data_IF_525681495502
#
_entry.id   IF_525681495502
#
_cell.length_a   1.000
_cell.length_b   1.000
_cell.length_c   1.000
_cell.angle_alpha   90.00
_cell.angle_beta   90.00
_cell.angle_gamma   90.00
#
_symmetry.space_group_name_H-M   'P 1'
#
loop_
_entity.id
_entity.type
_entity.pdbx_description
1 polymer ?
#
# COMPACT_ATOMS: atom_id res chain seq x y z
N UNK A 1 18.87 -7.10 2.03
CA UNK A 1 18.06 -8.08 2.64
C UNK A 1 18.19 -9.14 3.77
N UNK A 2 17.65 -8.93 5.13
CA UNK A 2 18.20 -9.81 6.69
C UNK A 2 17.71 -11.17 5.98
N UNK A 3 18.35 -11.92 6.15
CA UNK A 3 17.56 -13.54 6.29
C UNK A 3 16.78 -14.07 7.59
N UNK A 4 15.61 -14.31 7.07
CA UNK A 4 14.58 -15.31 8.47
C UNK A 4 15.64 -14.95 9.59
N UNK A 5 16.65 -15.92 9.19
CA UNK A 5 17.76 -16.15 10.79
C UNK A 5 18.18 -14.93 11.04
N UNK A 6 18.59 -13.79 10.72
CA UNK A 6 19.10 -12.72 10.83
C UNK A 6 18.18 -11.52 11.90
N UNK A 7 16.89 -12.18 11.04
CA UNK A 7 15.48 -11.29 11.78
C UNK A 7 15.29 -11.78 12.95
N UNK A 8 15.15 -13.18 12.96
CA UNK A 8 14.68 -13.99 14.34
C UNK A 8 15.62 -13.28 15.25
N UNK A 9 16.99 -13.32 15.00
CA UNK A 9 18.18 -12.93 16.26
C UNK A 9 18.13 -11.46 16.44
N UNK A 10 17.23 -10.63 15.96
CA UNK A 10 17.54 -9.08 16.02
C UNK A 10 16.02 -9.23 16.95
N UNK A 11 15.19 -9.80 16.98
CA UNK A 11 14.20 -9.36 18.11
C UNK A 11 13.98 -10.45 18.79
N UNK A 12 14.87 -11.63 18.68
CA UNK A 12 14.90 -12.38 19.85
C UNK A 12 16.00 -11.24 20.86
N UNK A 13 16.69 -10.53 20.55
CA UNK A 13 17.53 -9.79 21.19
C UNK A 13 17.07 -8.55 22.02
N UNK A 14 15.75 -7.63 20.90
CA UNK A 14 15.11 -7.23 21.49
C UNK A 14 14.31 -7.50 22.24
N UNK A 15 13.76 -8.53 22.37
CA UNK A 15 12.73 -8.64 23.21
C UNK A 15 13.36 -9.28 24.57
N UNK A 16 14.55 -9.96 24.64
CA UNK A 16 15.31 -10.21 26.17
C UNK A 16 15.84 -8.54 26.66
N UNK A 17 15.75 -7.54 25.56
CA UNK A 17 15.81 -5.73 26.16
C UNK A 17 14.77 -5.52 26.57
N UNK A 18 13.29 -5.85 26.34
CA UNK A 18 12.45 -5.53 26.63
C UNK A 18 12.14 -6.15 28.05
N UNK A 19 12.42 -7.88 28.11
CA UNK A 19 12.21 -8.39 29.24
C UNK A 19 12.94 -7.78 30.71
N UNK A 20 14.39 -7.53 30.20
CA UNK A 20 15.75 -6.33 31.15
C UNK A 20 14.78 -5.43 31.14
N UNK A 21 13.85 -4.63 30.54
CA UNK A 21 13.53 -3.05 30.62
C UNK A 21 14.65 -2.22 30.31
N UNK A 22 15.75 -2.69 29.39
CA UNK A 22 16.50 -1.73 28.96
C UNK A 22 16.42 -1.14 27.45
N UNK A 23 16.34 0.00 27.83
CA UNK A 23 16.11 0.81 27.07
C UNK A 23 16.94 1.29 26.01
N UNK A 24 18.45 1.19 26.30
CA UNK A 24 19.73 1.49 25.75
C UNK A 24 19.68 0.34 24.40
N UNK A 25 19.33 -0.93 24.71
CA UNK A 25 19.37 -1.84 23.89
C UNK A 25 18.35 -1.56 23.13
N UNK A 26 16.92 -1.40 23.60
CA UNK A 26 15.67 -1.25 22.76
C UNK A 26 15.96 -0.72 21.31
N UNK A 27 16.65 0.83 22.10
CA UNK A 27 16.80 1.93 20.71
C UNK A 27 17.93 1.74 20.15
N UNK A 28 18.36 0.58 20.49
CA UNK A 28 19.74 0.22 19.57
C UNK A 28 19.33 0.10 17.88
N UNK A 29 18.42 -0.85 17.59
CA UNK A 29 17.56 -1.35 16.44
C UNK A 29 16.39 0.09 15.80
N UNK A 30 16.09 0.68 16.42
CA UNK A 30 14.94 1.84 16.20
C UNK A 30 15.93 3.00 15.47
N UNK A 31 14.66 3.20 14.01
CA UNK A 31 15.97 4.64 13.09
C UNK A 31 15.25 5.68 13.50
N UNK A 32 15.93 6.80 13.36
CA UNK A 32 15.56 8.21 14.05
C UNK A 32 14.46 8.29 13.14
N UNK A 33 14.14 8.14 12.25
CA UNK A 33 12.43 8.48 11.68
C UNK A 33 11.65 7.66 12.02
N UNK A 34 11.32 6.82 12.90
CA UNK A 34 10.77 5.65 12.82
C UNK A 34 8.90 6.52 12.55
N UNK A 35 8.20 5.13 12.89
CA UNK A 35 6.63 6.15 12.95
C UNK A 35 6.50 4.76 13.92
N UNK A 36 6.02 5.02 14.81
CA UNK A 36 5.28 3.71 16.43
C UNK A 36 3.85 4.27 16.61
N UNK A 37 3.31 3.16 16.26
CA UNK A 37 1.68 2.43 16.77
C UNK A 37 1.02 1.57 17.37
N UNK A 38 0.64 2.01 18.52
CA UNK A 38 0.29 1.58 19.22
C UNK A 38 -1.45 1.19 19.58
N UNK A 39 -2.25 -0.12 19.12
CA UNK A 39 -3.40 -0.30 19.19
C UNK A 39 -3.69 -1.39 20.29
N UNK A 40 -5.34 -0.55 20.76
CA UNK A 40 -5.55 -1.02 22.28
C UNK A 40 -7.17 -1.50 21.41
N UNK A 41 -7.77 -2.84 21.81
CA UNK A 41 -9.15 -2.98 21.40
C UNK A 41 -9.83 -3.33 22.58
N UNK A 42 -10.01 -2.78 23.32
CA UNK A 42 -10.87 -2.73 24.88
C UNK A 42 -12.20 -2.25 24.64
N UNK A 43 -13.18 -2.87 25.03
CA UNK A 43 -14.43 -2.85 25.45
C UNK A 43 -14.64 -1.91 26.81
N UNK A 44 -14.05 -0.23 26.48
CA UNK A 44 -14.32 0.65 27.23
C UNK A 44 -14.47 1.80 26.75
N UNK A 45 -15.31 3.53 27.25
CA UNK A 45 -15.52 4.14 26.51
C UNK A 45 -14.14 5.18 26.65
N UNK A 46 -13.20 4.64 25.39
CA UNK A 46 -12.38 5.52 24.61
C UNK A 46 -11.93 4.73 23.30
N UNK A 47 -12.89 5.27 21.83
CA UNK A 47 -12.01 5.10 21.14
C UNK A 47 -10.85 5.48 20.61
N UNK A 48 -9.81 5.20 20.22
CA UNK A 48 -9.21 5.67 19.30
C UNK A 48 -7.99 5.90 19.97
N UNK A 49 -7.07 4.88 20.17
CA UNK A 49 -5.52 5.83 19.91
C UNK A 49 -4.79 5.83 21.10
N UNK A 50 -5.02 5.01 22.43
CA UNK A 50 -3.60 5.15 23.52
C UNK A 50 -3.82 3.43 24.08
N UNK A 51 -2.97 2.97 24.02
CA UNK A 51 -3.15 2.19 25.24
C UNK A 51 -2.23 2.58 26.61
N UNK A 52 -2.84 2.39 27.56
CA UNK A 52 -2.97 3.38 28.79
C UNK A 52 -2.30 4.76 28.87
N UNK A 53 -2.58 5.40 27.68
CA UNK A 53 -2.42 6.94 27.45
C UNK A 53 -1.09 6.99 27.04
N UNK A 54 -0.82 6.37 26.09
CA UNK A 54 0.45 6.01 25.26
C UNK A 54 -0.65 5.89 23.80
N UNK A 55 0.30 7.99 23.17
CA UNK A 55 -0.34 7.66 21.81
C UNK A 55 0.60 7.05 20.73
N UNK A 56 0.36 7.32 19.50
CA UNK A 56 1.02 6.81 18.55
C UNK A 56 2.39 8.00 18.04
N UNK A 57 4.03 7.60 18.57
CA UNK A 57 4.62 8.64 18.28
C UNK A 57 5.85 8.35 16.57
N UNK A 58 5.85 9.39 16.88
CA UNK A 58 7.35 9.99 15.22
C UNK A 58 8.83 10.02 16.02
N UNK A 59 9.55 9.48 15.32
CA UNK A 59 10.88 9.86 15.80
C UNK A 59 11.46 8.65 17.07
N UNK A 60 12.87 8.36 17.18
CA UNK A 60 13.63 7.76 17.92
C UNK A 60 13.37 8.28 19.61
N UNK A 61 13.22 9.78 19.82
CA UNK A 61 13.08 10.20 20.95
C UNK A 61 11.67 10.50 21.77
N UNK A 62 10.48 10.16 20.65
CA UNK A 62 9.65 9.91 21.32
C UNK A 62 9.40 8.36 22.11
N UNK A 63 10.45 7.38 20.66
CA UNK A 63 10.18 6.29 21.24
C UNK A 63 10.48 6.08 22.69
N UNK A 64 11.26 6.92 22.73
CA UNK A 64 12.76 6.46 23.88
C UNK A 64 11.45 7.09 25.18
N UNK A 65 11.08 8.36 25.02
CA UNK A 65 10.39 8.53 26.30
C UNK A 65 8.67 7.65 26.14
N UNK A 66 8.27 6.79 25.31
CA UNK A 66 7.11 5.92 24.96
C UNK A 66 7.58 4.29 26.24
N UNK A 67 8.58 4.05 25.95
CA UNK A 67 9.54 3.21 26.62
C UNK A 67 9.55 3.48 28.02
N UNK A 68 10.36 4.66 28.57
CA UNK A 68 10.52 5.47 29.87
C UNK A 68 8.93 5.43 30.59
N UNK A 69 8.00 5.95 29.83
CA UNK A 69 6.72 6.03 30.68
C UNK A 69 5.92 4.66 30.17
N UNK A 70 6.07 3.80 29.44
CA UNK A 70 5.76 2.65 29.93
C UNK A 70 6.67 1.74 30.71
N UNK A 71 7.74 1.74 31.11
CA UNK A 71 8.20 0.81 32.35
C UNK A 71 8.04 1.25 33.78
N UNK A 72 7.62 3.12 33.99
CA UNK A 72 7.40 4.07 35.13
C UNK A 72 5.84 3.34 35.43
N UNK A 73 4.93 2.60 34.69
CA UNK A 73 3.95 2.18 34.53
C UNK A 73 3.46 0.66 34.75
N UNK A 74 4.58 -0.25 34.27
CA UNK A 74 3.91 -1.88 34.47
C UNK A 74 5.22 -1.89 34.18
N UNK A 75 5.81 -3.47 34.67
CA UNK A 75 6.64 -4.03 34.84
C UNK A 75 6.36 -5.29 34.04
N UNK A 76 7.60 -5.59 33.35
CA UNK A 76 7.12 -6.97 32.40
C UNK A 76 7.32 -8.06 33.09
N UNK A 77 6.53 -9.15 33.43
CA UNK A 77 6.84 -10.68 33.75
C UNK A 77 7.13 -11.43 32.83
N UNK A 78 6.78 -11.54 31.76
CA UNK A 78 6.89 -12.02 30.61
C UNK A 78 7.00 -11.31 29.39
N UNK A 79 7.68 -11.50 28.16
CA UNK A 79 6.80 -11.10 26.85
C UNK A 79 7.86 -12.33 25.85
N UNK A 80 6.72 -12.87 25.37
CA UNK A 80 7.59 -14.01 24.62
C UNK A 80 6.77 -14.04 23.11
N UNK A 81 7.48 -13.62 22.03
CA UNK A 81 7.34 -14.34 20.66
C UNK A 81 7.31 -16.03 20.66
N UNK A 82 6.29 -16.30 19.89
CA UNK A 82 5.67 -17.53 19.88
C UNK A 82 5.61 -17.35 18.23
N UNK A 83 4.99 -17.03 17.35
CA UNK A 83 5.21 -17.12 15.90
C UNK A 83 5.97 -15.86 15.27
N UNK A 84 6.44 -16.12 14.05
CA UNK A 84 7.49 -15.18 12.99
C UNK A 84 6.51 -15.70 11.33
N UNK A 85 6.21 -14.04 10.93
CA UNK A 85 5.59 -14.34 9.65
C UNK A 85 6.94 -13.15 9.11
N UNK A 86 7.37 -13.56 7.88
CA UNK A 86 8.46 -12.42 7.69
C UNK A 86 8.34 -12.67 6.22
N UNK A 87 8.09 -11.67 5.50
CA UNK A 87 8.30 -11.27 3.79
C UNK A 87 8.65 -9.93 3.50
N UNK A 88 9.91 -9.99 2.64
CA UNK A 88 10.83 -8.90 1.99
C UNK A 88 11.17 -8.25 3.51
N UNK A 89 11.15 -7.12 3.78
CA UNK A 89 11.54 -5.90 4.93
C UNK A 89 10.40 -5.82 5.92
N UNK A 90 8.77 -6.01 5.71
CA UNK A 90 8.30 -6.59 6.83
C UNK A 90 8.37 -8.17 7.95
N UNK A 91 8.16 -7.84 9.13
CA UNK A 91 7.95 -9.21 10.17
C UNK A 91 6.98 -8.64 10.79
N UNK A 92 6.34 -9.77 10.89
CA UNK A 92 4.99 -9.60 11.71
C UNK A 92 5.40 -10.62 13.15
N UNK A 93 5.41 -10.66 14.28
CA UNK A 93 5.60 -11.56 14.95
C UNK A 93 4.33 -11.62 16.25
N UNK A 94 4.01 -12.94 16.65
CA UNK A 94 3.00 -13.19 17.33
C UNK A 94 3.05 -13.77 18.79
N UNK A 95 2.78 -13.36 19.74
CA UNK A 95 3.17 -13.57 21.05
C UNK A 95 2.34 -13.50 22.18
N UNK A 96 2.80 -13.52 23.23
CA UNK A 96 1.88 -13.54 24.64
C UNK A 96 2.55 -13.19 25.57
N UNK A 97 2.23 -12.07 26.60
CA UNK A 97 3.18 -11.32 27.84
C UNK A 97 1.95 -11.68 28.77
N UNK A 98 2.76 -11.11 29.80
CA UNK A 98 2.64 -10.65 31.26
C UNK A 98 3.11 -9.74 31.91
N UNK A 99 1.93 -8.79 32.09
CA UNK A 99 2.66 -7.36 33.09
C UNK A 99 2.11 -7.66 34.12
N UNK A 100 2.25 -6.72 34.99
CA UNK A 100 1.61 -6.27 36.13
C UNK A 100 1.84 -4.43 36.36
N UNK A 101 1.01 -3.88 36.86
CA UNK A 101 1.12 -2.94 37.33
C UNK A 101 1.87 -1.92 38.33
N UNK A 102 2.58 -1.18 38.25
CA UNK A 102 3.73 -0.52 39.44
C UNK A 102 2.89 -0.40 40.33
N UNK A 103 1.83 0.39 40.02
CA UNK A 103 0.84 0.74 41.45
C UNK A 103 0.00 -0.70 41.54
N UNK A 104 -0.25 -0.90 42.74
CA UNK A 104 -0.88 -2.36 43.07
C UNK A 104 -0.36 -3.66 42.83
N UNK A 105 0.27 -3.67 42.33
CA UNK A 105 0.39 -4.87 41.59
C UNK A 105 0.21 -5.95 41.28
N UNK A 106 -1.24 -5.67 40.75
CA UNK A 106 -2.04 -6.43 39.84
C UNK A 106 -1.56 -7.06 37.88
N UNK A 107 -1.45 -8.25 38.31
CA UNK A 107 -0.95 -9.18 36.78
C UNK A 107 -2.20 -9.08 35.89
N UNK A 108 -1.94 -8.83 34.47
CA UNK A 108 -2.78 -9.51 33.40
C UNK A 108 -1.75 -9.88 32.62
N UNK A 109 -2.41 -10.94 32.05
CA UNK A 109 -2.13 -11.02 30.77
C UNK A 109 -2.61 -10.71 29.05
N UNK A 110 -1.76 -10.69 28.03
CA UNK A 110 -2.24 -10.21 26.69
C UNK A 110 -1.19 -10.67 25.73
N UNK A 111 -2.20 -11.28 24.76
CA UNK A 111 -2.35 -11.63 23.24
C UNK A 111 -1.95 -10.67 22.46
N UNK A 112 -0.87 -10.72 22.00
CA UNK A 112 -0.54 -9.31 20.75
C UNK A 112 0.01 -9.94 19.39
N UNK A 113 0.21 -9.30 18.73
CA UNK A 113 0.87 -8.71 17.48
C UNK A 113 1.34 -7.80 17.03
N UNK A 114 2.84 -7.59 16.76
CA UNK A 114 3.69 -6.47 16.09
C UNK A 114 4.09 -6.63 14.59
N UNK A 115 3.80 -5.59 13.72
CA UNK A 115 4.23 -5.25 12.65
C UNK A 115 5.32 -4.68 12.49
N UNK A 116 6.72 -5.19 11.94
CA UNK A 116 7.76 -3.91 12.28
C UNK A 116 8.44 -4.32 10.41
N UNK A 117 8.55 -2.73 10.45
CA UNK A 117 9.23 -3.54 9.03
C UNK A 117 10.82 -2.34 9.63
N UNK A 118 11.57 -2.42 8.23
CA UNK A 118 12.81 -2.81 8.98
C UNK A 118 13.78 -2.37 7.25
N UNK A 119 14.00 -1.02 7.51
CA UNK A 119 15.24 -0.55 6.43
C UNK A 119 16.61 -0.72 6.69
N UNK A 120 17.47 -1.15 5.70
CA UNK A 120 19.07 -0.81 6.26
C UNK A 120 19.08 -1.51 7.82
N UNK A 121 18.47 -2.89 8.30
CA UNK A 121 18.82 -3.36 9.76
C UNK A 121 17.94 -2.43 10.58
N UNK A 122 17.31 -1.72 10.62
CA UNK A 122 16.62 -0.47 11.67
C UNK A 122 15.38 -0.87 11.40
N UNK A 123 14.48 -0.62 12.20
CA UNK A 123 12.95 -0.56 12.72
C UNK A 123 12.59 0.97 12.30
N UNK A 124 12.45 0.68 11.05
CA UNK A 124 11.31 2.33 10.62
C UNK A 124 9.85 2.55 10.82
N UNK A 125 9.34 1.03 10.94
CA UNK A 125 7.94 1.45 11.09
C UNK A 125 7.37 0.42 12.30
N UNK A 126 6.96 0.51 13.37
CA UNK A 126 6.24 -0.48 14.08
C UNK A 126 4.59 -0.31 14.30
N UNK A 127 4.13 -1.12 14.15
CA UNK A 127 2.83 -1.17 14.54
C UNK A 127 2.25 -2.06 15.76
N UNK A 128 1.96 -2.48 17.42
CA UNK A 128 1.44 -3.10 18.13
C UNK A 128 0.02 -3.18 18.58
N UNK A 129 0.02 -4.46 18.45
CA UNK A 129 -1.44 -4.98 18.33
C UNK A 129 -1.81 -5.48 19.85
N UNK A 130 -2.61 -5.18 20.60
CA UNK A 130 -3.18 -5.94 21.72
C UNK A 130 -4.39 -6.61 21.96
N UNK A 131 -4.57 -7.35 21.65
CA UNK A 131 -5.43 -7.99 21.40
C UNK A 131 -6.22 -8.49 22.73
N UNK A 132 -7.50 -8.20 22.64
CA UNK A 132 -8.28 -8.83 23.90
C UNK A 132 -8.20 -9.74 24.70
N UNK A 133 -8.53 -10.16 25.75
CA UNK A 133 -8.59 -11.40 26.14
C UNK A 133 -9.43 -12.51 25.68
N UNK A 134 -8.77 -13.55 24.72
CA UNK A 134 -8.95 -14.72 23.81
C UNK A 134 -9.19 -14.75 22.53
N UNK A 135 -8.95 -13.35 21.86
CA UNK A 135 -9.18 -13.37 20.43
C UNK A 135 -7.58 -13.96 19.50
N UNK A 136 -6.58 -14.07 20.33
CA UNK A 136 -5.74 -14.87 19.61
C UNK A 136 -6.13 -16.56 19.79
N UNK A 137 -6.56 -16.86 20.72
CA UNK A 137 -6.80 -18.05 21.00
C UNK A 137 -7.70 -18.86 20.33
N UNK A 138 -9.29 -18.45 20.17
CA UNK A 138 -10.02 -18.02 19.01
C UNK A 138 -9.44 -18.46 17.97
N UNK A 139 -8.77 -17.65 17.36
CA UNK A 139 -7.98 -17.53 16.37
C UNK A 139 -7.58 -19.24 15.50
N UNK A 140 -6.57 -19.03 16.94
CA UNK A 140 -5.67 -20.56 16.82
C UNK A 140 -6.11 -21.49 16.48
N UNK A 141 -6.94 -22.04 17.63
CA UNK A 141 -7.65 -23.14 17.81
C UNK A 141 -9.24 -23.87 17.21
N UNK A 142 -8.52 -23.84 15.69
CA UNK A 142 -9.42 -25.43 15.02
C UNK A 142 -9.17 -27.25 15.86
N UNK A 143 -10.29 -27.46 16.53
CA UNK A 143 -10.11 -28.43 17.20
C UNK A 143 -9.47 -30.33 15.89
N UNK A 144 -10.21 -29.79 14.72
CA UNK A 144 -9.37 -30.82 14.07
C UNK A 144 -8.85 -30.80 13.04
N UNK A 145 -7.80 -30.14 13.03
CA UNK A 145 -6.90 -29.76 11.78
C UNK A 145 -5.50 -29.20 12.74
N UNK A 146 -5.09 -27.88 13.70
CA UNK A 146 -3.59 -27.91 14.10
C UNK A 146 -2.76 -27.00 13.07
N UNK A 147 -3.56 -26.41 12.42
CA UNK A 147 -3.20 -25.28 11.50
C UNK A 147 -4.03 -24.46 11.10
N UNK A 148 -4.12 -23.26 11.43
CA UNK A 148 -4.86 -22.11 11.51
C UNK A 148 -4.28 -20.69 10.88
N UNK A 149 -2.43 -20.71 10.52
CA UNK A 149 -1.93 -20.07 9.74
C UNK A 149 -1.95 -20.37 8.36
N UNK A 150 -2.27 -19.90 7.69
CA UNK A 150 -1.60 -20.14 6.51
C UNK A 150 -0.27 -19.62 6.47
N UNK A 151 0.55 -20.33 5.88
CA UNK A 151 2.33 -20.36 5.82
C UNK A 151 1.80 -18.54 4.68
N UNK A 152 2.98 -18.18 5.06
CA UNK A 152 3.10 -16.65 3.75
C UNK A 152 3.24 -17.30 2.59
N UNK A 153 4.28 -18.58 2.58
CA UNK A 153 3.82 -19.30 1.12
C UNK A 153 2.37 -19.44 0.46
N UNK A 154 1.48 -19.75 1.53
CA UNK A 154 0.50 -20.32 1.36
C UNK A 154 -0.97 -19.40 1.10
N UNK A 155 -0.44 -18.04 1.77
CA UNK A 155 -1.47 -17.05 1.92
C UNK A 155 -0.94 -16.61 0.75
N UNK A 156 0.49 -16.43 -0.14
CA UNK A 156 0.74 -15.49 -1.19
C UNK A 156 -0.08 -16.77 -2.62
N UNK A 157 -0.17 -18.03 -2.19
CA UNK A 157 -0.60 -18.72 -3.19
C UNK A 157 -2.43 -19.24 -3.41
N UNK A 158 -2.72 -18.39 -2.22
CA UNK A 158 -4.25 -18.31 -2.72
C UNK A 158 -4.43 -16.95 -2.97
N UNK A 159 -3.73 -16.01 -2.75
CA UNK A 159 -4.08 -14.53 -3.30
C UNK A 159 -3.42 -14.85 -4.81
N UNK A 160 -2.83 -15.32 -5.30
CA UNK A 160 -2.30 -15.60 -6.91
C UNK A 160 -3.22 -16.00 -7.50
N UNK A 161 -3.73 -17.09 -7.05
CA UNK A 161 -4.93 -18.28 -7.37
C UNK A 161 -6.50 -17.66 -7.56
N UNK A 162 -6.21 -16.85 -6.01
CA UNK A 162 -7.49 -15.75 -6.24
C UNK A 162 -7.57 -14.58 -7.38
N UNK A 163 -6.44 -13.88 -7.38
CA UNK A 163 -5.96 -12.93 -8.62
C UNK A 163 -6.25 -13.46 -9.95
N UNK A 164 -5.73 -14.83 -10.13
CA UNK A 164 -5.81 -15.46 -11.54
C UNK A 164 -7.44 -15.65 -11.80
N UNK A 165 -7.74 -16.35 -10.80
CA UNK A 165 -9.59 -16.57 -10.76
C UNK A 165 -10.34 -15.25 -11.22
N UNK A 166 -10.26 -14.76 -10.91
CA UNK A 166 -11.00 -12.98 -10.63
C UNK A 166 -10.53 -12.31 -12.11
N UNK A 167 -9.58 -12.09 -12.35
CA UNK A 167 -8.92 -11.35 -13.56
C UNK A 167 -9.65 -12.46 -14.72
N UNK A 168 -9.32 -13.83 -14.91
CA UNK A 168 -9.92 -14.97 -15.96
C UNK A 168 -11.31 -14.52 -16.04
N UNK A 169 -12.19 -14.59 -14.95
CA UNK A 169 -13.43 -14.28 -14.90
C UNK A 169 -14.31 -13.37 -15.89
N UNK A 170 -13.53 -12.26 -16.80
CA UNK A 170 -13.80 -12.10 -17.52
C UNK A 170 -14.53 -12.48 -18.93
N UNK A 171 -13.64 -14.26 -18.68
CA UNK A 171 -13.81 -14.59 -20.06
C UNK A 171 -15.65 -15.58 -19.74
N UNK A 172 -16.07 -15.24 -18.29
CA UNK A 172 -17.85 -15.38 -18.22
C UNK A 172 -18.37 -14.46 -18.11
N UNK A 173 -17.98 -13.07 -18.54
CA UNK A 173 -18.82 -11.51 -18.46
C UNK A 173 -18.83 -11.93 -16.99
N UNK A 174 -17.85 -11.30 -15.93
CA UNK A 174 -17.57 -11.36 -14.64
C UNK A 174 -16.80 -10.68 -14.44
N UNK A 175 -16.56 -9.93 -13.12
CA UNK A 175 -15.77 -9.42 -12.09
C UNK A 175 -15.65 -7.58 -13.35
N UNK A 176 -14.02 -6.99 -13.94
CA UNK A 176 -13.57 -6.28 -14.12
C UNK A 176 -14.40 -5.87 -15.52
N UNK A 177 -14.55 -7.20 -16.56
CA UNK A 177 -15.04 -6.82 -17.58
C UNK A 177 -16.80 -6.49 -17.50
N UNK A 178 -17.28 -6.76 -16.40
CA UNK A 178 -18.73 -6.30 -16.15
C UNK A 178 -19.10 -5.17 -14.81
N UNK A 179 -17.56 -4.13 -14.83
CA UNK A 179 -17.67 -3.30 -14.02
C UNK A 179 -18.02 -2.19 -14.38
N UNK A 180 -19.76 -1.18 -14.44
CA UNK A 180 -19.44 -0.10 -14.59
C UNK A 180 -19.24 1.20 -13.72
N UNK A 181 -18.98 2.24 -14.04
CA UNK A 181 -18.85 3.43 -13.09
C UNK A 181 -20.18 4.26 -13.94
N UNK A 182 -21.15 4.55 -12.74
CA UNK A 182 -22.33 5.01 -13.15
C UNK A 182 -23.07 5.00 -14.64
N UNK A 183 -22.54 3.55 -15.05
CA UNK A 183 -23.01 3.01 -16.60
C UNK A 183 -22.48 2.93 -17.49
N UNK A 184 -21.24 3.93 -16.95
CA UNK A 184 -19.66 3.55 -18.22
C UNK A 184 -19.20 2.21 -17.89
N UNK A 185 -19.01 1.91 -19.20
CA UNK A 185 -17.88 0.89 -18.90
C UNK A 185 -16.61 1.35 -18.12
N UNK A 186 -16.11 0.39 -17.13
CA UNK A 186 -14.79 1.02 -16.29
C UNK A 186 -13.88 0.24 -16.30
N UNK A 187 -13.91 -1.41 -16.67
CA UNK A 187 -13.08 -2.56 -16.81
C UNK A 187 -11.51 -2.47 -15.88
N UNK A 188 -11.57 -2.03 -14.67
CA UNK A 188 -10.36 -2.12 -13.48
C UNK A 188 -11.18 -2.90 -12.19
N UNK A 189 -10.07 -3.40 -11.69
CA UNK A 189 -10.01 -3.50 -10.22
C UNK A 189 -10.74 -2.92 -9.13
N UNK A 190 -12.06 -3.12 -8.62
CA UNK A 190 -12.80 -2.22 -7.35
C UNK A 190 -11.88 -1.81 -6.46
N UNK A 191 -11.27 -2.73 -5.90
CA UNK A 191 -10.00 -2.59 -5.15
C UNK A 191 -8.68 -1.15 -5.14
N UNK A 192 -8.49 -1.80 -6.61
CA UNK A 192 -7.68 -0.57 -7.00
C UNK A 192 -8.34 1.02 -7.25
N UNK A 193 -9.57 1.57 -7.54
CA UNK A 193 -10.11 2.28 -7.45
C UNK A 193 -10.33 2.86 -6.33
N UNK A 194 -10.16 1.97 -4.99
CA UNK A 194 -10.85 2.61 -3.78
C UNK A 194 -9.16 3.19 -3.47
N UNK A 195 -7.88 2.37 -3.84
CA UNK A 195 -6.56 2.77 -3.86
C UNK A 195 -6.97 4.00 -4.36
N UNK A 196 -7.06 4.44 -5.34
CA UNK A 196 -6.57 5.58 -6.06
C UNK A 196 -7.60 6.93 -5.40
N UNK A 197 -8.77 6.67 -4.85
CA UNK A 197 -9.70 7.99 -4.21
C UNK A 197 -8.67 8.23 -2.91
N UNK A 198 -8.40 7.18 -1.76
CA UNK A 198 -6.95 7.61 -0.85
C UNK A 198 -6.23 8.52 -0.84
N UNK A 199 -5.52 7.54 -2.47
CA UNK A 199 -4.42 8.39 -3.37
C UNK A 199 -4.77 10.08 -3.11
N UNK A 200 -6.05 10.09 -4.12
CA UNK A 200 -6.48 11.28 -3.92
C UNK A 200 -7.35 12.07 -3.15
N UNK A 201 -7.39 11.34 -2.29
CA UNK A 201 -8.02 12.24 -0.79
C UNK A 201 -6.93 12.85 -0.29
N UNK A 202 -5.64 12.03 -0.05
CA UNK A 202 -4.20 12.50 0.31
C UNK A 202 -3.64 13.60 0.00
N UNK A 203 -3.56 13.25 -1.49
CA UNK A 203 -2.96 14.50 -2.61
C UNK A 203 -3.37 15.24 -2.55
N UNK A 204 -4.97 15.26 -2.63
CA UNK A 204 -5.33 16.44 -3.71
C UNK A 204 -5.16 16.91 -4.83
N UNK A 205 -4.76 16.36 -5.55
CA UNK A 205 -4.17 16.69 -6.93
C UNK A 205 -4.56 18.11 -7.63
N UNK A 206 -4.17 18.49 -8.46
CA UNK A 206 -4.42 19.82 -8.94
C UNK A 206 -5.15 19.32 -10.94
N UNK A 207 -3.81 18.31 -11.30
CA UNK A 207 -3.88 17.69 -12.17
C UNK A 207 -4.00 16.08 -12.21
N UNK A 208 -4.84 15.14 -12.72
CA UNK A 208 -4.97 13.97 -13.06
C UNK A 208 -4.82 13.78 -14.10
N UNK A 209 -3.41 12.97 -15.36
CA UNK A 209 -3.73 12.28 -16.22
C UNK A 209 -3.60 11.02 -16.18
N UNK A 210 -4.51 10.58 -17.13
CA UNK A 210 -4.95 9.37 -17.28
C UNK A 210 -4.49 9.09 -18.77
N UNK A 211 -3.58 7.73 -19.47
CA UNK A 211 -4.09 7.32 -20.46
C UNK A 211 -4.75 6.26 -20.63
N UNK A 212 -5.34 5.81 -22.34
CA UNK A 212 -6.15 4.58 -22.21
C UNK A 212 -7.73 5.20 -21.55
N UNK A 213 -7.96 6.12 -22.21
CA UNK A 213 -9.85 6.21 -22.25
C UNK A 213 -10.81 5.49 -22.03
N UNK A 214 -10.28 4.72 -23.37
CA UNK A 214 -10.69 3.44 -23.75
C UNK A 214 -12.47 3.95 -23.90
N UNK A 215 -14.03 3.47 -22.83
CA UNK A 215 -15.29 4.18 -23.10
C UNK A 215 -15.29 5.23 -21.75
N UNK A 216 -14.02 5.81 -20.93
CA UNK A 216 -14.30 6.85 -20.33
C UNK A 216 -14.73 6.53 -18.79
N UNK A 217 -14.87 5.47 -18.18
CA UNK A 217 -15.60 5.13 -17.02
C UNK A 217 -14.62 5.44 -16.14
N UNK A 218 -13.49 5.25 -16.31
CA UNK A 218 -12.21 5.50 -15.08
C UNK A 218 -12.29 6.70 -15.18
N UNK A 219 -12.47 7.56 -16.17
CA UNK A 219 -11.95 8.85 -16.43
C UNK A 219 -13.14 9.57 -15.80
N UNK A 220 -13.96 9.44 -16.09
CA UNK A 220 -15.83 10.05 -15.03
C UNK A 220 -15.28 9.64 -13.62
N UNK A 221 -15.33 8.53 -13.02
CA UNK A 221 -14.59 8.48 -11.51
C UNK A 221 -13.48 8.74 -11.08
N UNK A 222 -12.56 9.48 -11.93
CA UNK A 222 -11.31 9.65 -11.47
C UNK A 222 -12.24 11.84 -11.14
N UNK A 223 -13.13 11.90 -12.37
CA UNK A 223 -13.58 13.61 -12.07
C UNK A 223 -14.82 13.59 -11.17
N UNK A 224 -15.57 12.59 -10.41
CA UNK A 224 -16.21 12.73 -9.31
C UNK A 224 -15.65 12.44 -8.07
N UNK A 225 -13.86 11.93 -8.58
CA UNK A 225 -13.19 12.06 -7.43
C UNK A 225 -12.40 12.76 -6.66
N UNK A 226 -12.41 14.18 -8.29
CA UNK A 226 -11.93 15.65 -8.18
C UNK A 226 -13.31 16.21 -7.39
N UNK A 227 -14.83 16.45 -8.20
CA UNK A 227 -15.58 16.98 -6.82
C UNK A 227 -15.66 16.56 -5.21
N UNK A 228 -15.11 15.17 -4.95
CA UNK A 228 -15.33 15.09 -3.56
C UNK A 228 -14.59 15.25 -2.92
N UNK A 229 -13.15 15.91 -3.50
CA UNK A 229 -12.50 16.41 -2.59
C UNK A 229 -12.01 17.98 -3.41
N UNK A 230 -13.15 18.24 -3.94
CA UNK A 230 -13.18 20.08 -4.51
C UNK A 230 -12.31 20.27 -5.05
N UNK A 231 -11.06 19.47 -5.43
CA UNK A 231 -9.90 20.04 -6.52
C UNK A 231 -9.72 19.46 -6.97
N UNK A 232 -8.79 19.71 -8.10
CA UNK A 232 -8.44 18.58 -9.31
C UNK A 232 -9.24 19.12 -10.71
N UNK A 233 -8.46 18.64 -12.19
CA UNK A 233 -8.92 18.42 -13.19
C UNK A 233 -8.27 16.97 -13.51
N UNK A 234 -9.23 16.05 -14.69
CA UNK A 234 -8.77 15.09 -15.68
C UNK A 234 -8.12 15.43 -16.56
N UNK A 235 -7.21 14.84 -17.23
CA UNK A 235 -6.84 15.13 -18.76
C UNK A 235 -6.40 13.55 -19.10
N UNK A 236 -7.42 13.53 -20.25
CA UNK A 236 -6.95 11.97 -20.60
C UNK A 236 -7.09 11.44 -21.93
N UNK A 237 -6.05 10.62 -21.85
CA UNK A 237 -5.76 10.56 -23.60
C UNK A 237 -6.00 9.17 -23.69
N UNK A 238 -6.92 8.91 -25.33
CA UNK A 238 -6.51 7.93 -26.12
C UNK A 238 -6.20 7.89 -27.38
N UNK A 239 -6.27 7.18 -28.18
CA UNK A 239 -5.75 7.06 -29.93
C UNK A 239 -7.61 6.70 -30.77
N UNK A 240 -8.32 6.69 -29.92
CA UNK A 240 -9.70 6.25 -30.42
C UNK A 240 -10.46 6.60 -29.32
N UNK A 241 -11.38 7.14 -29.88
CA UNK A 241 -13.46 7.50 -29.53
C UNK A 241 -13.64 6.28 -29.67
N UNK A 242 -14.12 5.24 -28.92
CA UNK A 242 -14.94 4.23 -29.21
C UNK A 242 -16.33 5.00 -28.91
N UNK A 243 -16.76 5.68 -28.32
CA UNK A 243 -18.31 5.74 -29.05
C UNK A 243 -18.69 6.64 -29.80
N UNK A 244 -17.31 7.22 -30.67
CA UNK A 244 -17.52 8.16 -31.39
C UNK A 244 -18.47 9.78 -31.53
N UNK A 245 -18.23 10.87 -31.73
CA UNK A 245 -19.47 12.20 -32.47
C UNK A 245 -19.48 12.30 -30.56
N UNK A 246 -18.70 12.06 -29.75
CA UNK A 246 -18.63 12.75 -28.16
C UNK A 246 -19.73 12.78 -27.53
N UNK A 247 -20.15 11.23 -27.69
CA UNK A 247 -20.64 10.23 -26.40
C UNK A 247 -20.23 10.18 -25.43
N UNK A 248 -18.99 10.22 -24.80
CA UNK A 248 -18.16 9.69 -23.86
C UNK A 248 -18.65 10.40 -22.64
N UNK A 249 -18.67 9.77 -21.54
CA UNK A 249 -18.82 10.62 -20.34
C UNK A 249 -18.69 12.21 -20.43
N UNK A 250 -19.36 13.48 -19.87
CA UNK A 250 -19.04 14.39 -19.84
C UNK A 250 -19.18 15.30 -18.32
N UNK A 251 -17.86 15.68 -18.45
CA UNK A 251 -17.79 16.36 -16.87
C UNK A 251 -17.20 17.73 -17.27
N UNK A 252 -17.15 18.37 -16.32
CA UNK A 252 -16.49 20.23 -16.41
C UNK A 252 -14.77 19.76 -16.26
N UNK A 253 -14.84 18.25 -14.95
CA UNK A 253 -13.29 18.72 -15.09
C UNK A 253 -12.42 17.94 -16.03
N UNK A 254 -13.34 17.19 -16.98
CA UNK A 254 -12.95 16.18 -17.97
C UNK A 254 -12.53 16.56 -19.20
N UNK A 255 -10.91 16.93 -19.88
CA UNK A 255 -10.54 17.19 -20.93
C UNK A 255 -9.64 15.89 -21.18
N UNK A 256 -10.79 15.98 -22.51
CA UNK A 256 -9.68 14.74 -23.77
C UNK A 256 -9.38 15.33 -25.03
N UNK A 257 -7.87 14.26 -24.76
CA UNK A 257 -7.07 14.48 -25.75
C UNK A 257 -6.85 13.11 -26.96
N UNK A 258 -6.82 13.45 -28.02
CA UNK A 258 -7.31 12.39 -29.17
C UNK A 258 -6.11 12.74 -29.89
N UNK A 259 -5.28 11.07 -29.26
CA UNK A 259 -3.66 11.07 -29.86
C UNK A 259 -3.32 9.89 -29.15
N UNK A 260 -1.79 9.48 -29.38
CA UNK A 260 -1.15 8.42 -29.33
C UNK A 260 -0.15 9.33 -28.17
N UNK A 261 -0.26 8.48 -26.69
CA UNK A 261 0.12 9.37 -25.38
C UNK A 261 1.75 9.21 -25.84
N UNK A 262 2.17 8.63 -26.85
CA UNK A 262 3.64 9.08 -26.41
C UNK A 262 4.19 9.47 -27.63
N UNK A 263 3.18 10.44 -28.12
CA UNK A 263 3.52 11.65 -29.67
C UNK A 263 3.60 12.82 -28.59
N UNK A 264 4.78 14.01 -29.58
CA UNK A 264 4.81 14.95 -28.87
C UNK A 264 3.84 16.28 -29.09
N UNK A 265 3.83 15.92 -29.99
CA UNK A 265 1.86 16.29 -29.94
C UNK A 265 0.72 16.51 -28.81
N UNK A 266 0.61 15.33 -28.35
CA UNK A 266 -0.24 14.93 -26.84
C UNK A 266 0.65 15.54 -26.01
N UNK A 267 1.71 15.40 -25.84
CA UNK A 267 2.74 15.36 -24.42
C UNK A 267 3.01 17.64 -24.58
N UNK A 268 2.75 17.99 -26.00
CA UNK A 268 3.12 19.53 -25.91
C UNK A 268 1.52 20.14 -25.00
N UNK A 269 0.22 19.62 -25.36
CA UNK A 269 -0.82 19.47 -25.21
C UNK A 269 -0.92 19.16 -23.53
N UNK A 270 -0.51 18.23 -23.44
CA UNK A 270 -0.74 18.10 -21.97
C UNK A 270 0.42 19.38 -21.43
N UNK A 271 1.68 19.58 -21.78
CA UNK A 271 2.34 20.92 -21.20
C UNK A 271 1.48 22.20 -20.65
N UNK A 272 0.64 22.32 -21.90
CA UNK A 272 0.04 23.54 -22.08
C UNK A 272 -1.64 23.66 -21.03
N UNK A 273 -1.75 22.40 -20.64
CA UNK A 273 -3.23 22.24 -19.74
C UNK A 273 -2.96 22.25 -18.39
N UNK A 274 -1.49 21.80 -17.78
CA UNK A 274 -1.09 21.98 -16.44
C UNK A 274 -0.58 23.31 -16.15
N UNK A 275 -1.36 23.89 -15.10
CA UNK A 275 -0.83 24.88 -14.62
C UNK A 275 0.52 25.15 -13.99
N UNK A 276 1.49 26.60 -13.86
CA UNK A 276 2.18 25.87 -12.96
C UNK A 276 2.27 25.82 -11.39
N UNK A 277 3.18 25.22 -10.74
CA UNK A 277 3.00 24.16 -9.51
C UNK A 277 2.15 23.81 -9.49
N UNK A 278 1.14 23.18 -10.13
CA UNK A 278 0.45 22.27 -9.60
C UNK A 278 0.91 20.92 -9.34
N UNK A 279 0.22 20.39 -8.26
CA UNK A 279 0.57 18.82 -8.33
C UNK A 279 -0.36 18.15 -9.10
N UNK A 280 0.47 17.43 -9.30
CA UNK A 280 0.03 15.96 -10.77
C UNK A 280 0.05 14.64 -10.32
N UNK A 281 -1.14 13.50 -10.44
CA UNK A 281 -0.79 12.58 -10.21
C UNK A 281 -1.18 11.84 -11.59
N UNK A 282 -0.49 11.22 -12.33
CA UNK A 282 -0.32 10.49 -13.48
C UNK A 282 -0.77 8.64 -13.59
N UNK A 283 -1.52 8.31 -14.50
CA UNK A 283 -2.04 7.12 -14.32
C UNK A 283 -2.09 6.86 -15.89
N UNK A 284 -1.06 5.41 -16.32
CA UNK A 284 -0.68 4.82 -17.29
C UNK A 284 -1.35 3.77 -17.47
N UNK A 285 -2.45 3.87 -18.31
CA UNK A 285 -3.16 2.42 -19.01
C UNK A 285 -3.52 2.39 -19.97
N UNK A 286 -2.37 2.38 -21.18
CA UNK A 286 -2.93 2.58 -22.57
C UNK A 286 -2.85 1.67 -23.16
N UNK A 287 -1.39 1.01 -24.09
CA UNK A 287 -0.82 -0.31 -24.27
C UNK A 287 0.07 -0.91 -23.85
N UNK A 288 0.19 -1.52 -23.15
CA UNK A 288 0.49 -3.21 -22.43
C UNK A 288 2.16 -3.68 -22.60
N UNK A 289 2.39 -3.23 -23.90
CA UNK A 289 3.89 -4.04 -23.96
C UNK A 289 4.80 -3.39 -23.69
N UNK A 290 6.15 -4.00 -23.38
CA UNK A 290 6.41 -3.14 -22.38
C UNK A 290 7.57 -1.91 -22.99
N UNK A 291 7.79 -1.77 -24.35
CA UNK A 291 8.51 -0.92 -24.34
C UNK A 291 7.43 0.48 -25.11
N UNK A 292 6.21 0.40 -25.18
CA UNK A 292 5.18 1.44 -24.79
C UNK A 292 5.04 1.68 -23.68
N UNK A 293 4.73 1.38 -22.50
CA UNK A 293 4.74 1.48 -21.26
C UNK A 293 6.01 2.20 -20.86
N UNK A 294 7.39 1.38 -21.52
CA UNK A 294 8.94 1.85 -20.94
C UNK A 294 8.87 3.69 -21.66
N UNK A 295 8.31 4.26 -22.81
CA UNK A 295 8.26 5.48 -23.29
C UNK A 295 7.58 6.07 -21.97
N UNK A 296 6.30 5.72 -22.22
CA UNK A 296 5.47 6.18 -21.55
C UNK A 296 5.71 6.95 -20.04
N UNK A 297 6.37 5.88 -19.58
CA UNK A 297 6.97 5.96 -18.27
C UNK A 297 8.20 7.30 -18.16
N UNK A 298 8.93 7.17 -19.18
CA UNK A 298 10.24 8.01 -19.84
C UNK A 298 9.88 9.87 -20.22
N UNK A 299 7.98 9.73 -20.47
CA UNK A 299 7.41 10.73 -21.01
C UNK A 299 7.23 11.64 -19.86
N UNK A 300 6.28 10.96 -19.29
CA UNK A 300 5.30 11.53 -18.27
C UNK A 300 5.84 10.98 -16.27
N UNK A 301 6.99 11.07 -16.06
CA UNK A 301 7.70 10.83 -15.10
C UNK A 301 8.09 12.58 -14.58
N UNK A 302 8.35 13.00 -15.84
CA UNK A 302 8.82 15.00 -15.59
C UNK A 302 7.25 15.92 -15.35
N UNK A 303 6.33 15.30 -15.69
CA UNK A 303 4.94 15.50 -15.08
C UNK A 303 5.19 15.19 -13.44
N UNK A 304 4.95 14.04 -12.81
CA UNK A 304 4.96 13.42 -11.20
C UNK A 304 5.36 14.89 -11.00
N UNK A 305 4.80 14.99 -9.56
CA UNK A 305 5.40 16.06 -8.47
C UNK A 305 6.35 15.27 -7.45
N UNK A 306 6.69 15.66 -6.60
CA UNK A 306 7.72 15.31 -5.58
C UNK A 306 6.39 14.98 -4.52
N UNK A 307 6.28 13.92 -3.58
CA UNK A 307 5.16 13.08 -3.29
C UNK A 307 3.73 12.13 -3.84
N UNK A 308 3.55 12.64 -5.13
CA UNK A 308 2.66 12.05 -5.95
C UNK A 308 2.87 10.94 -6.63
N UNK A 309 2.35 10.38 -7.38
CA UNK A 309 2.06 9.04 -8.02
C UNK A 309 2.21 8.97 -9.40
N UNK A 310 3.33 8.63 -10.19
CA UNK A 310 3.07 7.60 -11.56
C UNK A 310 2.60 6.37 -10.90
N UNK A 311 1.58 6.18 -11.54
CA UNK A 311 0.63 4.88 -11.40
C UNK A 311 0.69 3.73 -12.71
N UNK A 312 1.18 2.98 -13.05
CA UNK A 312 0.96 2.21 -13.83
C UNK A 312 0.35 0.74 -13.77
N UNK A 313 -0.55 0.49 -14.73
CA UNK A 313 -1.63 -0.31 -14.61
C UNK A 313 -1.07 -1.47 -15.06
N UNK A 314 -2.43 -2.34 -14.89
CA UNK A 314 -1.56 -3.82 -15.53
C UNK A 314 -0.83 -5.23 -15.42
N UNK A 315 0.07 -3.92 -14.23
CA UNK A 315 1.66 -4.53 -14.60
C UNK A 315 1.82 -6.22 -13.53
N UNK A 316 0.00 -6.85 -13.29
CA UNK A 316 0.41 -7.94 -13.19
C UNK A 316 0.17 -8.87 -14.41
N UNK A 317 0.15 -8.44 -15.74
CA UNK A 317 0.86 -8.64 -16.66
C UNK A 317 2.24 -9.85 -17.17
N UNK A 318 2.19 -11.17 -17.93
CA UNK A 318 3.46 -11.25 -18.12
C UNK A 318 3.51 -12.84 -16.83
N UNK A 319 2.32 -13.09 -16.65
CA UNK A 319 3.08 -14.02 -15.24
C UNK A 319 3.53 -13.38 -14.03
N UNK A 320 2.67 -12.51 -13.94
CA UNK A 320 2.62 -11.52 -12.62
C UNK A 320 1.17 -11.57 -11.59
N UNK A 321 0.30 -12.01 -11.83
CA UNK A 321 0.27 -13.60 -12.32
C UNK A 321 -0.58 -14.00 -13.55
N UNK A 322 -0.88 -12.96 -13.79
CA UNK A 322 -1.75 -12.83 -15.07
C UNK A 322 -1.78 -12.95 -16.23
N UNK A 323 -2.17 -13.62 -17.17
CA UNK A 323 -1.26 -13.57 -18.78
C UNK A 323 -0.08 -13.95 -19.09
N UNK A 324 -0.09 -15.18 -18.93
CA UNK A 324 1.68 -15.65 -17.99
C UNK A 324 2.46 -15.98 -19.97
N UNK A 325 1.54 -15.69 -21.09
CA UNK A 325 2.09 -15.75 -22.55
C UNK A 325 2.17 -14.70 -22.96
N UNK A 326 1.60 -13.66 -22.09
CA UNK A 326 1.97 -12.00 -23.08
C UNK A 326 3.23 -11.73 -23.27
N UNK A 327 4.50 -12.19 -23.09
CA UNK A 327 5.45 -11.15 -23.57
C UNK A 327 5.86 -10.26 -22.74
N UNK A 328 6.96 -9.36 -22.50
CA UNK A 328 6.90 -8.51 -22.10
C UNK A 328 6.35 -7.35 -21.88
N UNK A 329 5.84 -6.99 -20.56
CA UNK A 329 4.82 -5.98 -19.75
C UNK A 329 4.47 -4.94 -19.16
N UNK A 330 3.78 -4.41 -18.47
CA UNK A 330 4.29 -3.18 -17.63
C UNK A 330 5.00 -3.64 -16.21
N UNK A 331 4.93 -4.40 -15.84
CA UNK A 331 6.10 -5.25 -15.34
C UNK A 331 7.91 -4.96 -15.41
N UNK A 332 8.03 -5.46 -16.63
CA UNK A 332 9.62 -5.50 -16.73
C UNK A 332 9.76 -4.06 -17.27
N UNK A 333 8.50 -2.71 -17.88
CA UNK A 333 8.84 -1.70 -18.08
C UNK A 333 9.02 -0.87 -16.33
N UNK A 334 8.50 -1.11 -15.86
CA UNK A 334 9.04 -0.64 -14.25
C UNK A 334 9.97 -0.83 -13.88
N UNK A 335 10.51 -2.53 -13.98
CA UNK A 335 11.60 -2.92 -13.62
C UNK A 335 13.21 -2.09 -14.68
N UNK A 336 12.83 -2.07 -15.48
CA UNK A 336 13.24 -1.15 -16.40
C UNK A 336 13.39 0.93 -16.06
N UNK A 337 12.69 1.34 -16.09
CA UNK A 337 12.75 2.97 -15.32
C UNK A 337 13.30 2.50 -14.36
N UNK A 338 12.89 1.95 -13.28
CA UNK A 338 13.78 1.75 -12.15
C UNK A 338 15.06 1.97 -11.86
N UNK A 339 15.73 1.53 -12.69
CA UNK A 339 17.20 1.34 -13.19
C UNK A 339 17.61 2.53 -13.28
N UNK A 340 16.78 3.38 -14.54
CA UNK A 340 17.06 4.41 -15.32
C UNK A 340 16.67 5.53 -14.04
N UNK A 341 15.52 5.77 -13.69
CA UNK A 341 15.32 7.32 -12.90
C UNK A 341 15.47 6.46 -11.13
N UNK A 342 16.07 7.09 -10.19
CA UNK A 342 16.25 6.58 -8.99
C UNK A 342 15.25 8.25 -7.86
N UNK A 343 14.22 8.67 -8.73
CA UNK A 343 13.46 9.63 -8.10
C UNK A 343 12.05 9.19 -7.52
N UNK A 344 11.71 7.98 -8.00
CA UNK A 344 10.99 6.95 -8.17
C UNK A 344 10.59 5.43 -6.94
N UNK A 345 10.14 5.47 -5.73
CA UNK A 345 10.32 3.99 -5.66
C UNK A 345 8.94 3.46 -5.53
N UNK A 346 9.30 2.13 -5.87
CA UNK A 346 7.10 1.31 -5.02
C UNK A 346 7.08 1.57 -3.88
N UNK A 347 5.63 2.06 -3.27
CA UNK A 347 5.01 2.15 -2.49
C UNK A 347 3.82 0.90 -2.64
N UNK A 348 4.53 -0.31 -2.01
CA UNK A 348 3.47 -1.43 -1.44
C UNK A 348 3.07 -1.40 -0.29
N UNK A 349 2.33 -0.17 0.27
CA UNK A 349 1.18 0.21 1.37
C UNK A 349 -0.03 0.07 0.10
N UNK A 350 0.21 0.92 -1.24
CA UNK A 350 -1.24 0.71 -1.96
C UNK A 350 -1.10 -0.49 -2.32
N UNK A 351 -0.89 -1.76 -1.83
CA UNK A 351 -1.01 -3.56 -2.69
C UNK A 351 -2.10 -4.07 -0.84
N UNK A 352 -2.68 -3.34 -0.29
CA UNK A 352 -2.72 -3.39 1.13
C UNK A 352 -4.21 -4.42 1.02
N UNK A 353 -4.75 -4.48 0.07
CA UNK A 353 -6.00 -5.59 -0.28
C UNK A 353 -5.39 -6.65 -0.76
N UNK A 354 -4.34 -7.73 -0.76
CA UNK A 354 -3.93 -8.00 -1.49
C UNK A 354 -4.10 -8.49 -3.05
N UNK A 355 -5.05 -8.19 -3.30
CA UNK A 355 -6.46 -8.01 -4.85
C UNK A 355 -5.64 -6.47 -4.90
N UNK A 356 -4.96 -6.70 -6.69
CA UNK A 356 -4.38 -5.48 -7.56
C UNK A 356 -4.27 -6.12 -8.83
N UNK A 357 -4.20 -5.12 -9.84
CA UNK A 357 -4.60 -5.07 -11.06
C UNK A 357 -2.75 -4.86 -11.33
N UNK A 358 -2.43 -3.57 -10.33
CA UNK A 358 -0.72 -3.07 -10.15
C UNK A 358 -0.06 -3.40 -9.48
N UNK A 359 0.11 -4.83 -9.35
CA UNK A 359 1.44 -5.20 -8.14
C UNK A 359 2.55 -4.07 -9.07
N UNK A 360 3.16 -3.45 -7.80
CA UNK A 360 4.57 -2.82 -8.35
C UNK A 360 4.60 -1.66 -8.91
N UNK A 361 2.96 -1.45 -9.73
CA UNK A 361 2.74 -0.09 -10.30
C UNK A 361 2.15 0.94 -9.50
N UNK A 362 2.75 0.91 -8.24
CA UNK A 362 2.05 2.25 -7.60
C UNK A 362 3.78 2.54 -6.97
N UNK A 363 4.40 3.68 -8.05
CA UNK A 363 5.15 4.41 -8.20
C UNK A 363 5.38 6.12 -7.37
N UNK A 364 5.96 5.99 -6.45
CA UNK A 364 6.02 7.20 -5.56
C UNK A 364 7.26 8.01 -5.67
N UNK A 365 6.67 9.59 -5.79
CA UNK A 365 7.87 9.92 -6.73
C UNK A 365 8.74 10.61 -5.24
N UNK A 366 9.93 10.58 -4.76
CA UNK A 366 10.26 10.55 -3.71
C UNK A 366 11.69 11.75 -3.69
N UNK A 367 12.29 12.33 -4.81
CA UNK A 367 12.94 12.97 -4.96
C UNK A 367 12.44 14.57 -6.36
N UNK A 368 12.81 15.36 -6.78
CA UNK A 368 12.60 16.19 -8.05
C UNK A 368 13.32 15.81 -9.33
#
# INVERSE_FOLDING_TARGET
MLTTSETQTIFKTFYQALDRQDTTHLMGIIADDVQWMVDWKGEGIYGGGSLFGLHPCSGAEEVQQFFTKLFGLYQVKKFQAQDYVIQHEEVVILGDSTWSTIPGGESFNSDWTIRWVIEQGKVVKCRFMVLPENDIKTFIEDEENHQRYTSAEAIQDIVQKYKKLYFDSYLFGKTWSETFWMGYPLSKCPLDLWIYQEIMFTLKPDIVIETGTNYGGSTLYLAHMCDLISNGKVISIDITDHYGGGNRPKHERITYLLGSSTSNEIINQIRQLIPIDSTVLVILDSDHHKHHVLDELRLYHEFVTPGSYLIVEDSGFNGNPVKQNFGPGPWEAIEDFLKENSDFKIDREQEKFYMTFNPGGYLLKVKN
#
